data_IF_512010940339
#
_entry.id   IF_512010940339
#
_cell.length_a   1.000
_cell.length_b   1.000
_cell.length_c   1.000
_cell.angle_alpha   90.00
_cell.angle_beta   90.00
_cell.angle_gamma   90.00
#
_symmetry.space_group_name_H-M   'P 1'
#
loop_
_entity.id
_entity.type
_entity.pdbx_description
1 polymer ?
#
# COMPACT_ATOMS: atom_id res chain seq x y z
N UNK A 1 -9.72 23.55 7.30
CA UNK A 1 -8.79 22.76 6.31
C UNK A 1 -8.15 21.85 6.62
N UNK A 2 -6.45 22.63 6.43
CA UNK A 2 -5.48 22.19 6.41
C UNK A 2 -5.22 21.45 8.06
N UNK A 3 -5.40 22.28 9.50
CA UNK A 3 -5.66 21.27 10.76
C UNK A 3 -7.24 20.10 10.98
N UNK A 4 -8.12 20.31 9.91
CA UNK A 4 -9.18 19.11 10.00
C UNK A 4 -8.07 18.08 9.28
N UNK A 5 -7.84 17.78 8.05
CA UNK A 5 -7.29 17.05 7.50
C UNK A 5 -5.76 16.34 8.10
N UNK A 6 -5.32 17.13 8.84
CA UNK A 6 -4.46 16.28 10.08
C UNK A 6 -5.00 15.73 10.99
N UNK A 7 -5.93 16.20 11.79
CA UNK A 7 -6.56 15.89 12.55
C UNK A 7 -7.07 14.61 12.10
N UNK A 8 -7.75 14.59 11.23
CA UNK A 8 -8.45 13.28 10.68
C UNK A 8 -7.52 12.06 10.24
N UNK A 9 -6.21 12.44 9.87
CA UNK A 9 -4.85 11.87 9.29
C UNK A 9 -4.62 10.86 10.47
N UNK A 10 -3.97 11.56 11.37
CA UNK A 10 -3.54 11.58 12.51
C UNK A 10 -4.44 10.53 13.70
N UNK A 11 -6.10 10.61 13.59
CA UNK A 11 -7.30 9.72 13.89
C UNK A 11 -7.03 8.46 13.18
N UNK A 12 -6.75 8.50 11.86
CA UNK A 12 -6.56 6.98 11.07
C UNK A 12 -5.81 6.26 11.64
N UNK A 13 -4.61 6.67 11.61
CA UNK A 13 -3.19 6.03 12.34
C UNK A 13 -3.32 5.68 13.21
N UNK A 14 -4.05 6.24 14.63
CA UNK A 14 -4.31 5.51 15.96
C UNK A 14 -5.52 4.68 15.76
N UNK A 15 -6.33 4.65 14.86
CA UNK A 15 -7.80 3.63 15.11
C UNK A 15 -6.87 2.10 13.98
N UNK A 16 -6.01 2.48 13.33
CA UNK A 16 -5.06 1.29 12.76
C UNK A 16 -4.21 0.72 13.61
N UNK A 17 -3.42 1.68 14.23
CA UNK A 17 -2.53 0.61 15.30
C UNK A 17 -3.71 -0.23 16.26
N UNK A 18 -4.99 0.39 16.72
CA UNK A 18 -5.69 0.15 17.97
C UNK A 18 -5.99 -1.32 17.32
N UNK A 19 -6.34 -1.77 16.08
CA UNK A 19 -7.06 -2.51 15.36
C UNK A 19 -6.09 -3.27 15.20
N UNK A 20 -5.21 -2.99 15.05
CA UNK A 20 -3.73 -4.41 14.78
C UNK A 20 -3.35 -4.74 16.19
N UNK A 21 -3.67 -3.66 17.19
CA UNK A 21 -2.93 -4.55 19.03
C UNK A 21 -4.47 -5.54 19.14
N UNK A 22 -6.09 -4.14 18.90
CA UNK A 22 -6.77 -5.68 19.57
C UNK A 22 -7.06 -6.88 18.68
N UNK A 23 -6.01 -6.69 17.87
CA UNK A 23 -6.75 -7.98 16.83
C UNK A 23 -5.41 -9.05 17.89
N UNK A 24 -4.61 -8.48 17.91
CA UNK A 24 -3.27 -9.20 18.67
C UNK A 24 -2.96 -9.86 19.87
N UNK A 25 -4.19 -9.31 20.54
CA UNK A 25 -4.15 -9.28 22.56
C UNK A 25 -3.85 -10.75 23.00
N UNK A 26 -3.73 -12.09 22.29
CA UNK A 26 -3.55 -12.96 22.62
C UNK A 26 -1.87 -13.72 21.78
N UNK A 27 -1.41 -12.82 20.97
CA UNK A 27 -0.37 -13.36 20.46
C UNK A 27 0.83 -12.26 20.82
N UNK A 28 2.11 -13.17 21.57
CA UNK A 28 3.06 -11.94 22.06
C UNK A 28 3.76 -11.14 21.03
N UNK A 29 3.35 -11.52 19.66
CA UNK A 29 4.46 -10.36 18.60
C UNK A 29 3.52 -9.85 17.82
N UNK A 30 3.10 -8.58 18.48
CA UNK A 30 2.87 -7.31 17.39
C UNK A 30 3.30 -7.53 15.87
N UNK A 31 4.79 -7.69 15.66
CA UNK A 31 5.61 -7.91 14.76
C UNK A 31 5.26 -8.52 13.25
N UNK A 32 5.05 -9.54 13.85
CA UNK A 32 4.37 -10.51 12.78
C UNK A 32 3.20 -9.95 11.69
N UNK A 33 2.15 -9.13 12.47
CA UNK A 33 1.28 -8.22 11.49
C UNK A 33 1.60 -7.58 10.67
N UNK A 34 2.90 -7.25 10.74
CA UNK A 34 3.35 -6.46 9.94
C UNK A 34 3.48 -7.13 8.27
N UNK A 35 3.22 -7.92 8.17
CA UNK A 35 3.39 -8.87 6.69
C UNK A 35 1.70 -9.57 7.11
N UNK A 36 1.18 -8.71 7.83
CA UNK A 36 -0.50 -9.14 7.40
C UNK A 36 -1.16 -7.74 6.62
N UNK A 37 -1.08 -6.79 7.84
CA UNK A 37 -1.61 -5.33 7.49
C UNK A 37 -1.05 -4.84 6.45
N UNK A 38 0.36 -5.08 6.03
CA UNK A 38 0.66 -3.72 4.74
C UNK A 38 0.56 -4.52 4.01
N UNK A 39 0.82 -5.79 3.63
CA UNK A 39 0.06 -6.59 2.45
C UNK A 39 -1.54 -6.25 2.40
N UNK A 40 -2.25 -6.19 3.20
CA UNK A 40 -4.08 -5.84 3.24
C UNK A 40 -4.28 -4.71 2.75
N UNK A 41 -3.27 -3.01 2.92
CA UNK A 41 -3.49 -2.10 2.88
C UNK A 41 -3.02 -1.45 1.68
N UNK A 42 -1.81 -2.79 0.79
CA UNK A 42 -1.37 -2.33 -0.37
C UNK A 42 -2.88 -2.79 -1.25
N UNK A 43 -3.19 -4.52 -1.06
CA UNK A 43 -4.28 -4.70 -1.71
C UNK A 43 -5.82 -3.92 -2.05
N UNK A 44 -5.69 -3.40 -0.68
CA UNK A 44 -6.95 -2.28 -1.13
C UNK A 44 -6.72 -0.89 -1.42
N UNK A 45 -5.74 -0.73 -1.91
CA UNK A 45 -5.25 0.19 -2.52
C UNK A 45 -5.50 0.11 -4.29
N UNK A 46 -4.60 -1.07 -4.34
CA UNK A 46 -4.57 -1.25 -5.18
C UNK A 46 -5.92 -2.21 -6.54
N UNK A 47 -6.87 -2.57 -5.04
CA UNK A 47 -7.92 -2.82 -5.65
C UNK A 47 -8.74 -1.69 -5.97
N UNK A 48 -9.05 -0.29 -5.15
CA UNK A 48 -9.80 0.98 -5.37
C UNK A 48 -9.00 1.33 -6.79
N UNK A 49 -7.95 1.49 -7.00
CA UNK A 49 -7.06 1.71 -8.17
C UNK A 49 -7.52 1.19 -9.10
N UNK A 50 -7.88 -0.10 -9.48
CA UNK A 50 -8.08 -0.69 -10.46
C UNK A 50 -9.51 -0.64 -10.49
N UNK A 51 -10.67 -0.58 -9.43
CA UNK A 51 -11.69 -0.19 -9.85
C UNK A 51 -12.01 0.76 -10.28
N UNK A 52 -11.56 1.99 -10.13
CA UNK A 52 -11.30 3.72 -10.82
C UNK A 52 -10.51 2.79 -12.34
N UNK A 53 -9.30 2.27 -12.82
CA UNK A 53 -9.03 2.42 -14.02
C UNK A 53 -10.23 1.20 -14.88
N UNK A 54 -11.02 0.54 -14.22
CA UNK A 54 -11.76 0.04 -15.32
C UNK A 54 -12.93 1.07 -15.31
N UNK A 55 -13.53 1.81 -14.97
CA UNK A 55 -14.76 3.18 -14.63
C UNK A 55 -13.76 3.95 -15.75
N UNK A 56 -12.72 4.50 -15.75
CA UNK A 56 -12.08 5.63 -16.49
C UNK A 56 -11.83 5.13 -17.88
N UNK A 57 -11.23 4.58 -17.99
CA UNK A 57 -10.29 3.57 -18.87
C UNK A 57 -10.38 2.45 -19.48
N UNK A 58 -11.70 1.62 -19.66
CA UNK A 58 -12.10 0.64 -20.55
C UNK A 58 -13.37 1.01 -21.07
N UNK A 59 -13.62 0.59 -22.05
CA UNK A 59 -14.87 0.35 -22.82
C UNK A 59 -16.22 -0.06 -21.80
N UNK A 60 -15.96 -0.51 -20.63
CA UNK A 60 -17.02 -0.78 -19.83
C UNK A 60 -17.80 0.23 -18.91
N UNK A 61 -16.65 1.08 -18.91
CA UNK A 61 -17.25 2.20 -18.05
C UNK A 61 -17.67 2.75 -16.64
N UNK A 62 -18.19 1.42 -16.09
CA UNK A 62 -18.31 0.94 -14.43
C UNK A 62 -18.29 -0.23 -14.11
N UNK A 63 -18.09 -0.48 -12.45
CA UNK A 63 -17.92 -1.59 -11.71
C UNK A 63 -19.10 -2.82 -12.15
N UNK A 64 -20.41 -2.23 -12.20
CA UNK A 64 -21.44 -3.04 -12.60
C UNK A 64 -21.17 -3.72 -13.73
N UNK A 65 -21.05 -3.38 -15.11
CA UNK A 65 -20.61 -3.88 -16.37
C UNK A 65 -19.64 -4.94 -16.48
N UNK A 66 -18.66 -4.55 -15.84
CA UNK A 66 -17.71 -5.48 -15.67
C UNK A 66 -18.10 -6.40 -14.80
N UNK A 67 -18.42 -6.44 -13.54
CA UNK A 67 -19.06 -7.74 -13.35
C UNK A 67 -20.06 -8.09 -13.96
N UNK A 68 -21.14 -7.83 -14.42
CA UNK A 68 -22.00 -8.52 -15.63
C UNK A 68 -21.42 -9.36 -17.04
N UNK A 69 -20.37 -8.70 -17.53
CA UNK A 69 -19.37 -8.72 -18.66
C UNK A 69 -18.72 -10.16 -18.12
N UNK A 70 -17.77 -10.33 -16.65
CA UNK A 70 -17.28 -10.86 -16.33
C UNK A 70 -18.13 -12.58 -15.77
N UNK A 71 -19.10 -12.39 -15.48
CA UNK A 71 -20.07 -13.40 -15.47
C UNK A 71 -21.10 -14.48 -16.63
N UNK A 72 -20.42 -13.32 -17.74
CA UNK A 72 -21.41 -14.25 -19.52
C UNK A 72 -19.89 -14.97 -19.95
N UNK A 73 -19.11 -14.64 -19.92
CA UNK A 73 -17.57 -13.93 -20.33
C UNK A 73 -17.12 -15.93 -20.43
N UNK A 74 -16.58 -16.37 -21.27
CA UNK A 74 -16.14 -17.87 -21.47
C UNK A 74 -14.72 -17.72 -20.97
N UNK A 75 -13.69 -18.56 -20.64
CA UNK A 75 -12.45 -18.74 -20.44
C UNK A 75 -11.37 -18.22 -21.28
N UNK A 76 -11.93 -17.84 -22.50
CA UNK A 76 -11.10 -17.11 -23.49
C UNK A 76 -11.31 -15.38 -23.56
N UNK A 77 -12.60 -15.36 -23.13
CA UNK A 77 -13.02 -14.27 -23.23
C UNK A 77 -12.42 -13.54 -21.74
N UNK A 78 -12.16 -14.04 -20.66
CA UNK A 78 -11.82 -13.82 -19.71
C UNK A 78 -9.90 -13.47 -19.53
N UNK A 79 -9.76 -14.81 -20.38
CA UNK A 79 -8.21 -14.32 -20.63
C UNK A 79 -7.84 -12.94 -21.79
N UNK A 80 -8.33 -13.31 -22.59
CA UNK A 80 -8.15 -11.86 -23.58
C UNK A 80 -8.67 -10.29 -22.67
N UNK A 81 -9.32 -10.33 -21.85
CA UNK A 81 -9.57 -9.71 -20.57
C UNK A 81 -8.74 -9.29 -19.65
N UNK A 82 -7.86 -10.36 -19.05
CA UNK A 82 -6.86 -10.27 -18.07
C UNK A 82 -5.66 -10.22 -18.92
N UNK A 83 -5.47 -10.49 -19.66
CA UNK A 83 -4.24 -9.88 -20.66
C UNK A 83 -3.98 -9.07 -21.33
N UNK A 84 -5.17 -8.19 -21.66
CA UNK A 84 -5.05 -6.48 -22.12
C UNK A 84 -5.23 -5.43 -21.02
N UNK A 85 -6.03 -5.97 -19.71
CA UNK A 85 -5.88 -4.75 -18.41
C UNK A 85 -4.28 -5.15 -17.83
N UNK A 86 -3.59 -6.24 -18.02
CA UNK A 86 -2.54 -6.35 -17.26
C UNK A 86 -1.86 -5.78 -18.02
N UNK A 87 -1.28 -5.73 -19.38
CA UNK A 87 -0.92 -4.50 -20.44
C UNK A 87 -0.98 -3.11 -19.96
N UNK A 88 -2.34 -3.04 -19.17
CA UNK A 88 -2.65 -1.52 -18.73
C UNK A 88 -2.21 -1.16 -17.24
N UNK A 89 -2.74 -1.58 -16.46
CA UNK A 89 -2.88 -1.90 -15.23
C UNK A 89 -1.54 -2.12 -14.85
N UNK A 90 -0.99 -3.28 -15.38
CA UNK A 90 0.17 -4.20 -14.93
C UNK A 90 -0.20 -5.43 -14.15
N UNK A 91 -1.69 -5.36 -13.72
CA UNK A 91 -2.22 -6.44 -13.08
C UNK A 91 -3.64 -6.57 -13.18
N UNK A 92 -4.63 -7.61 -12.80
CA UNK A 92 -6.07 -8.39 -12.69
C UNK A 92 -6.23 -8.79 -11.32
N UNK A 93 -7.31 -7.62 -11.03
CA UNK A 93 -8.33 -8.20 -9.77
C UNK A 93 -10.10 -9.01 -10.36
N UNK A 94 -10.15 -10.11 -10.37
CA UNK A 94 -11.58 -10.61 -10.63
C UNK A 94 -12.56 -10.04 -9.86
N UNK A 95 -13.79 -10.15 -10.17
CA UNK A 95 -14.63 -9.22 -9.46
C UNK A 95 -14.95 -9.77 -7.62
N UNK A 96 -14.86 -11.37 -8.10
CA UNK A 96 -15.27 -11.93 -6.59
C UNK A 96 -13.81 -11.39 -5.60
N UNK A 97 -13.01 -11.22 -6.16
CA UNK A 97 -11.91 -10.57 -5.44
C UNK A 97 -11.05 -9.50 -4.67
N UNK A 98 -12.30 -8.47 -5.77
CA UNK A 98 -12.19 -6.60 -5.37
C UNK A 98 -12.32 -6.33 -3.69
N UNK A 99 -11.88 -5.63 -3.32
CA UNK A 99 -12.09 -5.12 -1.78
C UNK A 99 -13.04 -5.31 -1.13
N UNK A 100 -14.35 -4.28 -2.18
CA UNK A 100 -15.80 -4.31 -1.71
C UNK A 100 -16.73 -5.57 -1.96
N UNK A 101 -15.83 -6.87 -2.83
CA UNK A 101 -16.86 -7.63 -2.73
C UNK A 101 -15.86 -8.75 -1.52
N UNK A 102 -14.78 -8.86 -1.42
CA UNK A 102 -14.68 -9.37 0.04
C UNK A 102 -15.45 -8.66 1.03
N UNK A 103 -15.46 -7.60 1.34
CA UNK A 103 -16.11 -7.21 2.49
C UNK A 103 -18.20 -7.42 2.61
N UNK A 104 -18.35 -7.70 1.19
CA UNK A 104 -19.97 -8.03 1.30
C UNK A 104 -19.78 -9.56 1.63
N UNK A 105 -18.39 -10.98 0.82
CA UNK A 105 -18.79 -11.91 1.33
C UNK A 105 -18.69 -12.10 3.00
N UNK A 106 -17.76 -11.01 3.41
CA UNK A 106 -17.49 -11.11 4.49
C UNK A 106 -19.31 -10.92 5.36
N UNK A 107 -19.61 -9.81 5.19
CA UNK A 107 -20.97 -9.54 5.78
C UNK A 107 -21.98 -10.76 5.48
N UNK A 108 -21.91 -11.54 4.72
CA UNK A 108 -22.75 -12.47 4.22
C UNK A 108 -22.58 -13.57 4.69
N UNK A 109 -21.27 -13.85 5.52
CA UNK A 109 -21.07 -14.97 6.31
C UNK A 109 -20.45 -16.00 5.10
N UNK A 110 -19.89 -16.24 3.81
CA UNK A 110 -19.42 -16.36 3.28
C UNK A 110 -17.72 -16.27 2.72
N UNK A 111 -17.32 -15.80 3.76
CA UNK A 111 -15.82 -15.36 3.40
C UNK A 111 -15.03 -16.84 4.00
N UNK A 112 -13.81 -16.64 3.23
CA UNK A 112 -12.40 -17.56 3.32
C UNK A 112 -11.55 -16.89 3.07
N UNK A 113 -10.26 -17.17 3.96
CA UNK A 113 -8.84 -16.67 3.82
C UNK A 113 -8.27 -17.10 2.50
N UNK A 114 -8.97 -18.01 2.04
CA UNK A 114 -8.80 -17.95 1.01
C UNK A 114 -8.75 -17.67 -0.59
N UNK A 115 -9.77 -17.01 -0.07
CA UNK A 115 -10.07 -15.46 -1.43
C UNK A 115 -9.01 -14.59 -1.03
N UNK A 116 -8.90 -14.41 0.09
CA UNK A 116 -7.50 -13.35 0.24
C UNK A 116 -6.44 -14.10 -0.52
N UNK A 117 -5.81 -14.95 -0.21
CA UNK A 117 -4.67 -15.87 -0.84
C UNK A 117 -4.61 -15.65 -2.69
N UNK A 118 -5.98 -16.12 -3.20
CA UNK A 118 -6.32 -15.88 -4.68
C UNK A 118 -6.50 -14.40 -4.95
N UNK A 119 -6.61 -13.41 -4.14
CA UNK A 119 -7.06 -12.07 -4.67
C UNK A 119 -5.10 -11.48 -4.71
N UNK A 120 -4.27 -11.59 -3.75
CA UNK A 120 -2.64 -11.01 -3.27
C UNK A 120 -2.23 -12.08 -4.83
N UNK A 121 -2.41 -13.31 -5.09
CA UNK A 121 -1.58 -14.17 -6.20
C UNK A 121 -2.49 -13.49 -7.86
N UNK A 122 -3.42 -12.92 -7.64
CA UNK A 122 -4.32 -12.24 -9.29
C UNK A 122 -3.14 -10.73 -9.15
N UNK A 123 -2.70 -10.51 -8.07
CA UNK A 123 -1.90 -9.11 -8.49
C UNK A 123 -0.25 -9.03 -8.59
N UNK A 124 0.37 -10.41 -7.89
CA UNK A 124 1.66 -11.01 -8.18
C UNK A 124 2.18 -10.95 -9.63
N UNK A 125 2.01 -10.10 -10.34
CA UNK A 125 2.46 -10.12 -11.66
C UNK A 125 3.84 -9.04 -11.77
N UNK A 126 4.59 -9.47 -12.87
CA UNK A 126 5.85 -9.03 -13.32
C UNK A 126 6.26 -7.47 -12.47
N UNK A 127 5.60 -6.28 -12.31
CA UNK A 127 5.33 -5.45 -11.75
C UNK A 127 5.35 -5.18 -10.27
N UNK A 128 4.71 -6.32 -9.44
CA UNK A 128 4.62 -7.00 -8.11
C UNK A 128 4.66 -7.96 -7.75
N UNK A 129 6.00 -8.55 -8.13
CA UNK A 129 6.83 -9.78 -7.59
C UNK A 129 7.33 -9.31 -6.53
N UNK A 130 6.85 -10.44 -5.80
CA UNK A 130 7.33 -10.13 -4.00
C UNK A 130 7.03 -9.14 -3.07
N UNK A 131 6.20 -8.73 -3.79
CA UNK A 131 5.14 -7.68 -2.89
C UNK A 131 4.15 -8.37 -1.80
N UNK A 132 3.82 -9.51 -1.80
CA UNK A 132 3.11 -10.07 -1.07
C UNK A 132 3.97 -11.55 -0.19
N UNK A 133 5.13 -12.03 -0.42
CA UNK A 133 5.86 -12.76 -0.57
C UNK A 133 5.70 -13.21 0.94
N UNK A 134 5.77 -12.04 1.61
CA UNK A 134 5.69 -12.44 3.82
C UNK A 134 4.27 -12.97 4.06
N UNK A 135 3.55 -12.35 3.20
CA UNK A 135 2.05 -12.94 3.64
C UNK A 135 1.87 -14.60 3.79
N UNK A 136 2.30 -14.86 4.94
CA UNK A 136 1.74 -16.14 4.87
C UNK A 136 0.41 -17.03 5.54
N UNK A 137 -0.50 -17.83 4.69
CA UNK A 137 -1.53 -18.42 4.91
C UNK A 137 -1.85 -20.02 5.04
N UNK A 138 -0.39 -20.24 5.08
CA UNK A 138 -0.47 -21.82 5.06
C UNK A 138 -0.72 -22.14 6.77
N UNK A 139 -0.30 -23.55 6.56
CA UNK A 139 -0.59 -24.56 7.96
C UNK A 139 0.29 -24.09 9.00
N UNK A 140 1.52 -23.31 8.40
CA UNK A 140 2.48 -22.90 9.09
C UNK A 140 2.38 -21.45 9.69
N UNK A 141 1.38 -20.80 9.73
CA UNK A 141 1.32 -19.39 9.46
C UNK A 141 1.13 -19.46 10.71
N UNK A 142 1.26 -17.96 11.49
CA UNK A 142 1.91 -17.40 12.64
C UNK A 142 0.18 -16.52 13.28
N UNK A 143 -0.96 -16.63 12.40
CA UNK A 143 -2.03 -16.33 12.45
C UNK A 143 -2.93 -17.68 13.19
N UNK A 144 -2.67 -18.99 13.56
CA UNK A 144 -2.87 -19.96 13.95
C UNK A 144 -4.00 -20.98 12.76
N UNK A 145 -4.71 -21.86 13.65
CA UNK A 145 -5.58 -22.35 12.56
C UNK A 145 -6.92 -21.47 11.47
N UNK A 146 -7.27 -22.77 10.54
CA UNK A 146 -8.40 -22.30 9.29
C UNK A 146 -9.31 -21.43 10.25
N UNK A 147 -9.90 -21.56 11.64
CA UNK A 147 -11.00 -20.73 12.17
C UNK A 147 -10.16 -19.33 12.69
N UNK A 148 -8.78 -19.61 13.32
CA UNK A 148 -8.06 -18.11 13.33
C UNK A 148 -8.22 -16.98 12.38
N UNK A 149 -7.14 -17.92 11.37
CA UNK A 149 -7.02 -17.36 10.06
C UNK A 149 -8.23 -16.31 9.69
N UNK A 150 -9.48 -16.79 9.55
CA UNK A 150 -10.88 -16.10 9.18
C UNK A 150 -11.46 -15.04 10.02
N UNK A 151 -11.63 -15.41 11.17
CA UNK A 151 -11.55 -14.80 11.88
C UNK A 151 -10.62 -13.34 11.90
N UNK A 152 -9.56 -13.56 12.27
CA UNK A 152 -8.41 -12.43 12.45
C UNK A 152 -8.44 -11.76 10.82
N UNK A 153 -8.55 -12.46 9.89
CA UNK A 153 -8.50 -11.76 8.38
C UNK A 153 -10.10 -11.27 8.21
N UNK A 154 -11.42 -11.37 8.80
CA UNK A 154 -12.31 -10.94 8.59
C UNK A 154 -11.94 -9.28 9.36
N UNK A 155 -11.90 -9.48 10.78
CA UNK A 155 -11.47 -8.55 11.51
C UNK A 155 -10.56 -7.62 11.14
N UNK A 156 -9.70 -7.86 10.37
CA UNK A 156 -8.90 -6.85 9.84
C UNK A 156 -9.47 -6.04 8.64
N UNK A 157 -9.66 -6.76 7.85
CA UNK A 157 -10.28 -6.69 6.50
C UNK A 157 -11.72 -5.18 6.93
N UNK A 158 -12.54 -5.85 8.27
CA UNK A 158 -14.00 -4.99 7.94
C UNK A 158 -12.94 -3.94 9.20
N UNK A 159 -12.21 -4.02 9.64
CA UNK A 159 -11.89 -2.85 10.68
C UNK A 159 -10.81 -1.89 9.43
N UNK A 160 -10.11 -2.48 8.85
CA UNK A 160 -10.12 -1.24 7.53
C UNK A 160 -10.57 -0.59 6.83
N UNK A 161 -11.96 -1.35 6.37
CA UNK A 161 -12.64 -0.31 5.50
C UNK A 161 -13.66 0.40 6.23
N UNK A 162 -13.61 0.00 7.81
CA UNK A 162 -14.44 1.09 8.02
C UNK A 162 -13.97 2.35 8.76
N UNK A 163 -12.66 2.41 8.85
CA UNK A 163 -11.08 3.43 8.85
C UNK A 163 -11.61 4.30 7.72
N UNK A 164 -11.49 3.63 6.19
CA UNK A 164 -11.23 4.34 5.63
C UNK A 164 -12.27 4.81 4.53
N UNK A 165 -13.72 4.07 4.47
CA UNK A 165 -14.83 4.22 4.07
C UNK A 165 -15.62 5.29 4.85
N UNK A 166 -16.02 6.59 3.81
CA UNK A 166 -16.31 7.91 4.12
C UNK A 166 -15.34 8.98 4.17
N UNK A 167 -14.35 8.72 4.91
CA UNK A 167 -12.66 9.51 4.96
C UNK A 167 -12.05 9.87 3.89
N UNK A 168 -12.38 10.27 3.34
CA UNK A 168 -11.56 10.79 1.70
C UNK A 168 -9.91 11.51 2.10
N UNK A 169 -9.94 11.94 2.75
CA UNK A 169 -8.68 12.43 3.83
C UNK A 169 -7.71 11.65 4.11
N UNK A 170 -8.08 10.39 4.48
CA UNK A 170 -7.08 9.08 4.98
C UNK A 170 -7.30 8.36 3.49
N UNK A 171 -8.07 8.59 3.04
CA UNK A 171 -7.66 7.53 1.22
C UNK A 171 -6.47 8.59 0.69
N UNK A 172 -6.91 10.01 0.55
CA UNK A 172 -5.53 10.85 -0.20
C UNK A 172 -4.11 10.44 0.97
N UNK A 173 -4.33 10.36 2.21
CA UNK A 173 -2.86 10.14 3.18
C UNK A 173 -2.69 8.64 3.40
N UNK A 174 -3.16 7.87 2.54
CA UNK A 174 -3.13 6.40 2.67
C UNK A 174 -1.38 6.03 2.75
N UNK A 175 -0.44 6.38 1.95
CA UNK A 175 1.08 6.51 1.90
C UNK A 175 1.27 7.02 3.02
N UNK A 176 0.87 8.00 3.71
CA UNK A 176 1.21 8.93 5.03
C UNK A 176 1.00 7.69 6.30
N UNK A 177 -0.20 6.94 6.07
CA UNK A 177 -0.51 6.12 6.55
C UNK A 177 0.15 4.83 6.84
N UNK A 178 0.70 4.71 5.73
CA UNK A 178 1.69 2.85 5.28
C UNK A 178 2.88 3.73 6.18
N UNK A 179 3.50 4.72 5.66
CA UNK A 179 4.81 5.11 6.44
C UNK A 179 4.57 5.36 7.96
N UNK A 180 3.96 5.59 8.46
CA UNK A 180 3.84 5.88 9.81
C UNK A 180 3.38 4.16 10.60
N UNK A 181 2.79 2.97 9.52
CA UNK A 181 2.83 2.41 10.43
C UNK A 181 4.27 1.13 10.56
N UNK A 182 4.78 1.48 9.43
CA UNK A 182 6.21 1.22 9.27
C UNK A 182 7.20 1.76 10.52
N UNK A 183 7.19 2.79 10.25
CA UNK A 183 7.59 3.55 11.76
C UNK A 183 7.49 2.86 12.68
N UNK A 184 6.15 2.83 12.92
CA UNK A 184 5.72 2.15 14.72
C UNK A 184 5.85 0.88 14.56
N UNK A 185 6.09 0.23 13.46
CA UNK A 185 6.21 -1.31 13.25
C UNK A 185 8.04 -1.52 14.08
N UNK A 186 8.89 -0.81 13.57
CA UNK A 186 10.03 -0.75 13.58
C UNK A 186 10.49 -0.19 15.15
N UNK A 187 9.59 0.67 15.49
CA UNK A 187 10.00 1.44 16.89
C UNK A 187 9.69 0.02 17.87
N UNK A 188 8.61 -0.65 17.63
CA UNK A 188 8.11 -1.40 18.67
C UNK A 188 8.85 -2.60 18.75
N UNK A 189 9.63 -3.24 17.60
CA UNK A 189 10.61 -3.92 17.16
C UNK A 189 11.95 -3.48 18.62
N UNK A 190 12.41 -2.36 18.35
CA UNK A 190 13.52 -1.66 18.85
C UNK A 190 13.35 -1.55 20.09
N UNK A 191 12.46 -1.45 20.61
CA UNK A 191 11.83 -1.65 21.83
C UNK A 191 12.05 -2.93 22.71
N UNK A 192 11.30 -4.01 21.67
CA UNK A 192 11.20 -5.53 21.66
C UNK A 192 12.87 -5.87 22.20
N UNK A 193 14.07 -5.23 21.63
CA UNK A 193 15.48 -5.87 21.42
C UNK A 193 15.23 -6.93 20.37
N UNK A 194 14.36 -7.19 19.92
CA UNK A 194 14.58 -7.90 18.20
C UNK A 194 15.69 -7.29 17.64
N UNK A 195 16.71 -7.94 17.26
CA UNK A 195 17.90 -8.10 16.65
C UNK A 195 17.50 -8.31 14.72
N UNK A 196 16.36 -7.72 14.47
CA UNK A 196 16.57 -7.69 12.95
C UNK A 196 17.32 -7.11 12.35
N UNK A 197 18.12 -7.29 11.57
CA UNK A 197 18.81 -6.87 10.28
C UNK A 197 18.51 -5.57 9.39
N UNK A 198 17.60 -5.26 9.19
CA UNK A 198 17.04 -4.58 8.99
C UNK A 198 16.64 -3.10 9.70
N UNK A 199 17.87 -2.15 8.66
CA UNK A 199 18.13 -0.68 9.51
C UNK A 199 16.76 0.41 9.04
N UNK A 200 16.00 1.13 9.98
CA UNK A 200 15.47 2.03 9.25
C UNK A 200 15.86 2.82 9.18
N UNK A 201 16.05 4.34 8.41
CA UNK A 201 16.22 5.47 8.50
C UNK A 201 15.12 6.44 9.40
N UNK A 202 15.67 6.78 10.92
CA UNK A 202 14.90 7.46 11.77
C UNK A 202 14.09 8.75 11.05
N UNK A 203 12.88 8.75 10.89
CA UNK A 203 12.71 10.14 10.14
C UNK A 203 12.79 11.13 10.44
N UNK A 204 13.78 12.10 11.43
CA UNK A 204 14.23 13.13 11.86
C UNK A 204 15.81 13.12 10.80
N UNK A 205 16.42 12.03 10.75
CA UNK A 205 17.96 11.89 10.38
C UNK A 205 17.31 11.68 8.37
N UNK A 206 16.45 11.40 8.29
CA UNK A 206 16.10 11.51 6.81
C UNK A 206 15.31 12.46 6.49
N UNK A 207 14.53 13.10 6.92
CA UNK A 207 14.06 14.89 6.76
C UNK A 207 15.44 15.23 6.80
N UNK A 208 16.80 15.48 7.47
CA UNK A 208 17.98 16.49 7.42
C UNK A 208 18.52 16.02 6.19
N UNK A 209 18.56 14.85 6.42
CA UNK A 209 19.32 14.15 4.92
C UNK A 209 18.44 14.73 3.41
N UNK A 210 17.20 14.25 3.47
CA UNK A 210 16.52 14.94 2.04
C UNK A 210 16.69 16.62 1.94
N UNK A 211 17.09 17.78 3.11
CA UNK A 211 17.10 18.87 3.22
C UNK A 211 17.85 19.36 2.78
N UNK A 212 19.27 18.85 2.99
CA UNK A 212 20.57 18.86 2.74
C UNK A 212 20.73 18.73 0.88
N UNK A 213 20.33 17.28 0.41
CA UNK A 213 20.38 16.70 -0.75
C UNK A 213 19.13 17.94 -1.29
N UNK A 214 17.99 18.29 -1.43
CA UNK A 214 17.08 19.04 -2.00
C UNK A 214 18.13 20.85 -1.92
N UNK A 215 18.65 21.18 -1.06
CA UNK A 215 19.69 22.03 -0.97
C UNK A 215 21.05 22.42 -2.03
N UNK A 216 21.71 20.94 -2.29
CA UNK A 216 22.83 20.81 -3.05
C UNK A 216 22.38 21.07 -4.14
N UNK A 217 21.32 20.27 -4.33
CA UNK A 217 20.79 19.90 -6.09
C UNK A 217 19.81 20.64 -6.58
N UNK A 218 19.31 22.18 -5.80
CA UNK A 218 18.65 23.40 -6.07
C UNK A 218 18.16 23.48 -7.82
N UNK A 219 19.68 23.59 -8.15
CA UNK A 219 20.32 24.10 -9.51
C UNK A 219 20.09 23.33 -10.61
N UNK A 220 19.77 22.24 -10.68
CA UNK A 220 20.38 20.94 -11.18
C UNK A 220 19.40 20.35 -11.53
N UNK A 221 19.52 19.87 -12.50
CA UNK A 221 18.19 18.44 -13.26
C UNK A 221 18.17 17.40 -13.21
N UNK A 222 17.51 17.00 -11.89
CA UNK A 222 18.01 15.62 -11.10
C UNK A 222 16.70 14.40 -11.88
N UNK A 223 18.06 13.95 -12.61
CA UNK A 223 17.58 12.63 -13.50
C UNK A 223 17.29 11.29 -12.57
N UNK A 224 18.58 11.17 -11.85
CA UNK A 224 18.47 9.90 -10.86
C UNK A 224 18.84 10.25 -9.12
N UNK A 225 18.07 8.96 -8.35
CA UNK A 225 18.19 8.98 -7.14
C UNK A 225 19.24 7.84 -6.84
N UNK A 226 19.44 7.58 -6.39
CA UNK A 226 20.47 6.29 -6.37
C UNK A 226 20.80 5.57 -4.29
N UNK A 227 20.22 4.95 -3.26
CA UNK A 227 20.45 4.56 -2.44
C UNK A 227 20.30 3.21 -2.37
N UNK A 228 21.70 2.19 -2.20
CA UNK A 228 22.34 1.07 -2.13
C UNK A 228 21.89 0.43 -0.54
N UNK A 229 21.49 1.33 0.04
CA UNK A 229 20.71 0.52 1.11
C UNK A 229 19.50 1.12 1.85
N UNK A 230 18.44 1.28 0.26
CA UNK A 230 17.47 2.15 0.91
C UNK A 230 16.44 1.31 1.90
N UNK A 231 16.45 0.13 2.09
CA UNK A 231 15.06 -0.79 2.69
C UNK A 231 14.11 -0.54 2.69
N UNK A 232 13.06 0.46 3.00
CA UNK A 232 11.91 0.74 3.02
C UNK A 232 11.95 1.60 1.70
N UNK A 233 13.11 2.20 1.34
CA UNK A 233 12.50 3.25 0.50
C UNK A 233 12.13 4.56 0.91
N UNK A 234 11.83 4.58 2.41
CA UNK A 234 11.42 6.08 3.18
C UNK A 234 12.22 7.13 2.90
N UNK A 235 13.34 7.02 2.65
CA UNK A 235 14.58 8.10 2.69
C UNK A 235 14.44 8.82 1.16
N UNK A 236 14.60 7.84 0.03
CA UNK A 236 14.11 7.82 -1.28
C UNK A 236 12.49 8.71 -1.36
N UNK A 237 11.60 8.37 -1.30
CA UNK A 237 10.39 8.67 -1.02
C UNK A 237 10.06 10.42 -0.39
N UNK A 238 11.14 10.41 0.77
CA UNK A 238 11.06 11.78 1.28
C UNK A 238 12.02 12.53 0.73
N UNK A 239 13.13 12.50 0.17
CA UNK A 239 14.08 12.92 -0.97
C UNK A 239 12.76 13.85 -1.91
N UNK A 240 12.26 12.82 -2.48
CA UNK A 240 10.94 13.31 -4.05
C UNK A 240 10.14 14.13 -3.25
N UNK A 241 9.89 13.93 -2.04
CA UNK A 241 8.40 14.50 -1.57
C UNK A 241 9.08 16.53 -1.14
N UNK A 242 10.27 16.33 -0.61
CA UNK A 242 11.00 17.57 -0.55
C UNK A 242 11.39 18.40 -2.16
N UNK A 243 11.65 17.48 -3.29
CA UNK A 243 11.81 18.02 -4.56
C UNK A 243 10.57 18.49 -5.02
N UNK A 244 9.86 17.95 -4.53
CA UNK A 244 7.97 18.14 -5.17
C UNK A 244 7.38 19.53 -4.78
N UNK A 245 7.78 19.96 -3.06
CA UNK A 245 6.89 20.78 -2.30
C UNK A 245 7.57 21.78 -2.28
N UNK A 246 8.65 21.76 -3.33
CA UNK A 246 8.97 22.93 -3.59
C UNK A 246 8.95 24.39 -2.71
N UNK A 247 9.23 24.43 -1.27
CA UNK A 247 9.95 25.68 -0.57
C UNK A 247 11.30 25.39 -0.12
N UNK A 248 12.28 26.30 0.01
CA UNK A 248 13.24 26.53 0.97
C UNK A 248 12.77 27.24 2.17
N UNK A 249 14.23 27.79 2.98
CA UNK A 249 13.62 28.68 3.82
C UNK A 249 13.27 29.78 4.72
N UNK A 250 13.07 30.23 3.03
CA UNK A 250 12.86 31.80 2.59
C UNK A 250 11.28 31.41 1.28
N UNK A 251 10.49 30.47 1.25
CA UNK A 251 9.48 30.49 1.14
C UNK A 251 9.94 30.49 -0.70
N UNK A 252 11.02 30.67 -2.00
CA UNK A 252 11.21 30.12 -2.99
C UNK A 252 11.27 29.03 -3.55
N UNK A 253 10.39 28.87 -4.45
CA UNK A 253 9.85 27.37 -5.36
C UNK A 253 11.20 27.16 -6.07
N UNK A 254 11.45 26.10 -5.96
CA UNK A 254 12.23 25.18 -7.15
C UNK A 254 11.55 24.97 -8.16
N UNK A 255 11.96 24.74 -9.59
CA UNK A 255 11.50 25.00 -10.77
C UNK A 255 11.17 23.41 -11.38
N UNK A 256 11.44 22.26 -10.30
CA UNK A 256 11.36 20.80 -10.95
C UNK A 256 9.97 20.50 -10.33
N UNK A 257 9.06 20.57 -10.79
CA UNK A 257 7.29 19.07 -10.54
C UNK A 257 7.53 18.39 -11.68
N UNK A 258 7.96 17.36 -10.21
CA UNK A 258 8.21 15.95 -10.64
C UNK A 258 7.12 15.15 -10.23
N UNK A 259 6.29 14.48 -11.65
CA UNK A 259 5.15 13.82 -11.26
C UNK A 259 5.58 12.43 -10.94
N UNK A 260 4.75 12.19 -9.51
CA UNK A 260 5.05 10.68 -9.01
C UNK A 260 4.37 9.63 -10.15
N UNK A 261 3.65 9.67 -10.96
CA UNK A 261 3.46 8.44 -12.06
C UNK A 261 4.55 8.45 -13.03
N UNK A 262 5.57 9.07 -13.09
CA UNK A 262 6.62 8.58 -14.43
C UNK A 262 7.97 8.65 -13.61
N UNK A 263 7.79 8.14 -12.40
CA UNK A 263 9.06 7.63 -11.37
C UNK A 263 9.17 6.47 -11.97
N UNK A 264 10.31 6.04 -12.55
CA UNK A 264 10.61 4.34 -12.92
C UNK A 264 11.88 3.66 -11.42
N UNK A 265 11.84 3.16 -11.16
CA UNK A 265 12.38 2.28 -10.31
C UNK A 265 13.36 0.87 -10.06
N UNK A 266 14.45 1.39 -10.55
CA UNK A 266 15.61 0.48 -10.99
C UNK A 266 16.06 -0.45 -9.95
N UNK A 267 16.27 -1.46 -10.03
CA UNK A 267 16.69 -2.67 -9.06
C UNK A 267 16.05 -2.85 -7.47
N UNK A 268 14.60 -2.00 -7.08
CA UNK A 268 14.08 -1.29 -6.03
C UNK A 268 14.96 -0.28 -5.34
N UNK A 269 16.17 -0.01 -5.61
CA UNK A 269 16.99 1.11 -4.87
C UNK A 269 17.59 2.38 -5.48
N UNK A 270 16.79 2.35 -6.78
CA UNK A 270 17.05 3.69 -7.50
C UNK A 270 15.69 4.10 -8.30
N UNK A 271 15.59 5.48 -7.88
CA UNK A 271 14.27 6.62 -8.59
C UNK A 271 15.03 7.08 -10.14
N UNK A 272 14.66 6.60 -11.14
CA UNK A 272 15.11 7.30 -12.31
C UNK A 272 14.07 8.42 -12.87
N UNK A 273 13.85 9.68 -13.03
CA UNK A 273 13.06 10.48 -13.99
C UNK A 273 13.00 10.54 -14.80
N UNK A 274 11.62 10.91 -15.47
CA UNK A 274 11.79 11.05 -16.95
C UNK A 274 12.16 12.13 -17.47
N UNK A 275 12.58 12.56 -18.90
CA UNK A 275 13.17 13.16 -19.60
C UNK A 275 12.28 14.50 -19.82
#
# INVERSE_FOLDING_TARGET
MKNDKNQNVQICKQKLWNLINNTLRNSEDTTIFKDYILPLLSFRYLSIKFEKDICKNTILGSLEKYKQAWDKWDSNEQSRFKNNIKGFCGFHIEPQYLWANLNNSINQDNFSFVAIDKALKSIESHCFKGLFENFDLTEKSKLGNEEEKNTKLKTLITGIDNIFSGNEFCEDAMGEIYMYLIETFVSDNITKKQKSGEFFTPPSVSELLSQIICHKTKNKNITKIYDPCCGSGSLLLKIINHINNNKDFSGQKYKNDIPYYNLKIENGDTLLFPH
#
